data_IF_390932188205
#
_entry.id   IF_390932188205
#
_cell.length_a   1.000
_cell.length_b   1.000
_cell.length_c   1.000
_cell.angle_alpha   90.00
_cell.angle_beta   90.00
_cell.angle_gamma   90.00
#
_symmetry.space_group_name_H-M   'P 1'
#
loop_
_entity.id
_entity.type
_entity.pdbx_description
1 polymer ?
#
# COMPACT_ATOMS: atom_id res chain seq x y z
N UNK A 1 68.01 1.28 50.95
CA UNK A 1 68.72 2.08 49.90
C UNK A 1 68.54 1.47 48.45
N UNK A 2 68.71 2.25 47.56
CA UNK A 2 67.61 1.81 46.24
C UNK A 2 68.56 1.68 44.89
N UNK A 3 68.26 0.65 44.02
CA UNK A 3 68.92 0.43 42.86
C UNK A 3 67.57 -0.19 41.95
N UNK A 4 67.20 0.43 41.24
CA UNK A 4 66.67 -0.05 39.53
C UNK A 4 67.79 -0.11 38.83
N UNK A 5 67.37 -0.81 38.01
CA UNK A 5 67.75 -1.21 36.14
C UNK A 5 66.78 -1.89 35.71
N UNK A 6 66.33 -1.11 34.58
CA UNK A 6 65.01 -1.57 33.32
C UNK A 6 65.84 -2.28 32.44
N UNK A 7 64.80 -3.41 31.74
CA UNK A 7 64.73 -3.61 30.51
C UNK A 7 63.78 -4.05 29.93
N UNK A 8 62.91 -2.78 29.29
CA UNK A 8 61.95 -3.23 28.64
C UNK A 8 62.06 -4.10 27.06
N UNK A 9 61.18 -4.66 26.17
CA UNK A 9 60.73 -4.88 25.30
C UNK A 9 59.29 -5.86 25.17
N UNK A 10 58.12 -5.05 24.59
CA UNK A 10 57.76 -5.21 23.33
C UNK A 10 56.43 -6.10 23.53
N UNK A 11 55.45 -5.53 22.84
CA UNK A 11 54.50 -6.64 21.69
C UNK A 11 53.92 -7.60 22.57
N UNK A 12 52.47 -7.19 22.90
CA UNK A 12 51.07 -8.32 22.57
C UNK A 12 50.20 -7.52 22.45
N UNK A 13 49.55 -6.75 21.44
CA UNK A 13 48.20 -6.07 21.41
C UNK A 13 47.16 -7.61 20.96
N UNK A 14 46.18 -7.42 21.43
CA UNK A 14 44.86 -8.23 20.79
C UNK A 14 43.80 -7.67 21.80
N UNK A 15 43.04 -6.79 21.46
CA UNK A 15 41.73 -6.21 21.72
C UNK A 15 40.85 -7.25 21.34
N UNK A 16 39.98 -8.49 21.69
CA UNK A 16 39.06 -9.03 21.23
C UNK A 16 37.95 -8.76 21.46
N UNK A 17 37.31 -7.60 21.66
CA UNK A 17 35.68 -7.08 21.39
C UNK A 17 35.25 -7.46 20.68
N UNK A 18 34.87 -8.98 20.84
CA UNK A 18 33.84 -10.02 20.03
C UNK A 18 32.47 -8.72 19.99
N UNK A 19 32.32 -7.64 18.96
CA UNK A 19 31.14 -7.06 18.70
C UNK A 19 30.70 -8.31 18.15
N UNK A 20 29.70 -9.04 18.71
CA UNK A 20 28.04 -9.49 18.49
C UNK A 20 27.49 -8.73 17.24
N UNK A 21 27.81 -8.73 15.98
CA UNK A 21 27.30 -8.22 15.04
C UNK A 21 26.21 -8.88 15.22
N UNK A 22 24.68 -8.46 15.75
CA UNK A 22 23.47 -8.84 15.34
C UNK A 22 23.62 -8.74 14.16
N UNK A 23 23.71 -10.05 13.23
CA UNK A 23 22.99 -10.01 12.00
C UNK A 23 21.72 -9.41 11.98
N UNK A 24 21.47 -8.33 11.26
CA UNK A 24 20.38 -7.64 10.38
C UNK A 24 20.33 -8.69 9.59
N UNK A 25 19.68 -9.89 10.00
CA UNK A 25 19.25 -10.38 8.39
C UNK A 25 17.99 -9.78 7.97
N UNK A 26 17.88 -8.72 6.72
CA UNK A 26 17.57 -8.20 6.05
C UNK A 26 16.78 -9.04 5.42
N UNK A 27 15.39 -9.70 6.13
CA UNK A 27 14.35 -10.98 5.49
C UNK A 27 14.98 -10.12 3.85
N UNK A 28 14.56 -11.51 2.80
CA UNK A 28 14.76 -11.08 1.65
C UNK A 28 13.16 -10.25 0.93
N UNK A 29 13.82 -9.33 0.37
CA UNK A 29 12.72 -8.13 -0.40
C UNK A 29 11.34 -9.12 -1.18
N UNK A 30 10.38 -8.77 0.03
CA UNK A 30 9.30 -9.55 -0.57
C UNK A 30 9.04 -9.47 -2.71
N UNK A 31 9.26 -10.07 -3.18
CA UNK A 31 8.79 -10.01 -4.32
C UNK A 31 7.39 -9.34 -5.05
N UNK A 32 7.11 -8.38 -4.99
CA UNK A 32 5.97 -7.81 -5.85
C UNK A 32 5.46 -8.35 -7.28
N UNK A 33 4.70 -8.84 -6.96
CA UNK A 33 3.82 -10.03 -7.83
C UNK A 33 3.01 -9.07 -8.91
N UNK A 34 2.69 -8.05 -8.56
CA UNK A 34 1.81 -6.95 -9.47
C UNK A 34 2.04 -5.36 -8.98
N UNK A 35 2.72 -4.52 -9.85
CA UNK A 35 2.52 -3.83 -9.58
C UNK A 35 1.54 -2.57 -9.60
N UNK A 36 1.21 -1.13 -9.39
CA UNK A 36 -0.15 -0.45 -9.42
C UNK A 36 -0.24 0.02 -10.97
N UNK A 37 1.07 0.35 -11.39
CA UNK A 37 1.14 1.01 -12.04
C UNK A 37 1.68 2.55 -12.42
N UNK A 38 1.43 3.31 -13.02
CA UNK A 38 1.56 5.00 -13.16
C UNK A 38 0.15 4.97 -12.41
N UNK A 39 0.53 6.52 -11.77
CA UNK A 39 -0.87 7.09 -11.39
C UNK A 39 -2.05 7.12 -12.27
N UNK A 40 -3.38 6.84 -12.54
CA UNK A 40 -4.39 7.29 -13.28
C UNK A 40 -4.56 9.00 -13.46
N UNK A 41 -4.67 9.07 -14.45
CA UNK A 41 -5.74 10.66 -14.76
C UNK A 41 -6.78 10.40 -14.01
N UNK A 42 -7.36 11.44 -13.51
CA UNK A 42 -8.94 11.49 -13.07
C UNK A 42 -9.88 11.36 -14.15
N UNK A 43 -9.51 11.34 -15.54
CA UNK A 43 -10.96 10.93 -16.33
C UNK A 43 -10.51 9.47 -16.85
N UNK A 44 -9.03 8.95 -16.94
CA UNK A 44 -9.31 7.14 -16.84
C UNK A 44 -9.69 6.45 -15.66
N UNK A 45 -9.53 7.60 -14.66
CA UNK A 45 -10.16 6.57 -13.33
C UNK A 45 -11.35 6.97 -12.80
N UNK A 46 -12.04 7.78 -13.71
CA UNK A 46 -13.57 8.18 -13.35
C UNK A 46 -14.46 6.95 -14.21
N UNK A 47 -13.71 6.95 -15.83
CA UNK A 47 -14.34 6.23 -16.70
C UNK A 47 -14.29 4.77 -16.35
N UNK A 48 -12.99 4.03 -15.25
CA UNK A 48 -12.79 2.80 -15.08
C UNK A 48 -14.46 2.77 -13.99
N UNK A 49 -14.38 3.63 -12.94
CA UNK A 49 -14.99 3.38 -11.76
C UNK A 49 -16.61 3.36 -12.25
N UNK A 50 -16.82 4.47 -13.02
CA UNK A 50 -18.15 4.15 -13.96
C UNK A 50 -18.43 2.60 -14.34
N UNK A 51 -17.50 2.65 -15.18
CA UNK A 51 -18.00 0.77 -16.30
C UNK A 51 -17.90 0.12 -15.06
N UNK A 52 -17.41 -0.35 -14.33
CA UNK A 52 -17.44 -0.97 -12.79
C UNK A 52 -18.29 -0.90 -12.37
N UNK A 53 -18.97 0.36 -11.82
CA UNK A 53 -20.33 0.84 -11.20
C UNK A 53 -21.64 0.26 -11.78
N UNK A 54 -21.50 0.77 -13.14
CA UNK A 54 -22.63 0.03 -14.04
C UNK A 54 -22.81 -1.44 -14.31
N UNK A 55 -21.94 -2.01 -14.19
CA UNK A 55 -21.73 -3.92 -14.18
C UNK A 55 -22.19 -4.56 -12.73
N UNK A 56 -21.67 -3.50 -11.43
CA UNK A 56 -22.35 -4.15 -10.28
C UNK A 56 -23.48 -3.34 -9.27
N UNK A 57 -23.97 -2.22 -9.18
CA UNK A 57 -24.64 -2.08 -9.08
C UNK A 57 -25.83 -2.04 -9.83
N UNK A 58 -26.83 -2.50 -9.77
CA UNK A 58 -27.90 -2.26 -10.37
C UNK A 58 -29.07 -0.70 -9.85
N UNK A 59 -28.82 -0.17 -8.80
CA UNK A 59 -29.69 1.22 -8.35
C UNK A 59 -28.79 2.32 -8.62
N UNK A 60 -27.41 2.24 -9.37
CA UNK A 60 -26.92 3.20 -10.13
C UNK A 60 -27.78 4.75 -10.63
N UNK A 61 -27.44 5.51 -10.10
CA UNK A 61 -27.90 6.63 -10.64
C UNK A 61 -26.92 7.24 -11.93
N UNK A 62 -27.79 7.28 -13.00
CA UNK A 62 -27.34 7.92 -14.32
C UNK A 62 -27.05 9.28 -14.07
N UNK A 63 -27.40 10.31 -13.71
CA UNK A 63 -27.02 11.47 -13.40
C UNK A 63 -25.90 11.90 -12.76
N UNK A 64 -25.66 11.25 -11.66
CA UNK A 64 -24.33 11.47 -10.57
C UNK A 64 -23.75 10.08 -9.49
N UNK A 65 -23.40 9.38 -10.66
CA UNK A 65 -23.10 7.87 -10.12
C UNK A 65 -22.86 7.46 -8.76
N UNK A 66 -21.31 8.36 -8.86
CA UNK A 66 -20.54 8.79 -7.36
C UNK A 66 -19.95 10.15 -7.95
N UNK A 67 -19.14 10.32 -6.31
CA UNK A 67 -18.52 10.87 -5.86
C UNK A 67 -17.08 10.62 -5.26
N UNK A 68 -16.01 10.88 -5.80
CA UNK A 68 -14.71 10.74 -5.19
C UNK A 68 -14.62 11.63 -3.68
N UNK A 69 -13.91 10.62 -2.61
CA UNK A 69 -13.98 11.21 -1.12
C UNK A 69 -12.25 11.84 -1.14
N UNK A 70 -11.47 10.58 -1.73
CA UNK A 70 -10.22 10.80 -1.51
C UNK A 70 -9.15 9.19 -2.37
N UNK A 71 -8.20 9.95 -2.84
CA UNK A 71 -7.41 8.84 -3.34
C UNK A 71 -7.08 9.72 -5.12
N UNK A 72 -6.04 8.86 -5.73
CA UNK A 72 -5.90 7.51 -5.96
C UNK A 72 -4.55 7.88 -4.98
N UNK A 73 -4.23 6.42 -3.59
CA UNK A 73 -3.03 6.44 -2.99
C UNK A 73 -2.46 5.06 -3.02
N UNK A 74 -1.35 5.36 -3.02
CA UNK A 74 -0.42 4.02 -3.23
C UNK A 74 -1.00 2.60 -2.15
N UNK A 75 -1.87 1.43 -2.36
CA UNK A 75 -1.89 0.67 -1.30
C UNK A 75 -1.04 -0.36 -1.45
N UNK A 76 -0.11 -1.29 -1.09
CA UNK A 76 0.25 -2.69 -0.74
C UNK A 76 -0.26 -3.46 0.38
N UNK A 77 -0.26 -5.04 -0.29
CA UNK A 77 -0.82 -5.47 0.50
C UNK A 77 -0.84 -7.40 -0.01
N UNK A 78 -0.83 -8.29 0.82
CA UNK A 78 -0.73 -9.43 0.44
C UNK A 78 -2.32 -10.17 -0.12
N UNK A 79 -2.27 -10.69 -1.56
CA UNK A 79 -3.30 -11.54 -1.56
C UNK A 79 -3.43 -12.65 -0.98
N UNK A 80 -4.88 -13.51 -1.41
CA UNK A 80 -4.96 -14.54 -1.05
C UNK A 80 -3.76 -15.89 -1.12
N UNK A 81 -3.27 -15.64 -2.18
CA UNK A 81 -2.01 -16.15 -2.50
C UNK A 81 -0.99 -16.16 -1.68
N UNK A 82 -0.88 -15.72 -0.90
CA UNK A 82 0.48 -14.87 -0.38
C UNK A 82 1.03 -14.03 -0.92
N UNK A 83 0.62 -13.73 -2.10
CA UNK A 83 1.98 -12.81 -2.99
C UNK A 83 1.44 -11.09 -2.73
N UNK A 84 2.91 -10.39 -2.50
CA UNK A 84 2.51 -8.98 -2.50
C UNK A 84 2.12 -8.42 -3.42
N UNK A 85 1.14 -7.70 -3.42
CA UNK A 85 0.58 -6.68 -4.67
C UNK A 85 0.73 -5.12 -4.44
N UNK A 86 0.43 -4.60 -5.64
CA UNK A 86 0.29 -2.92 -5.22
C UNK A 86 -0.91 -2.59 -6.18
N UNK A 87 -1.65 -1.43 -5.63
CA UNK A 87 -3.08 -1.08 -6.40
C UNK A 87 -3.02 0.64 -6.08
N UNK A 88 -4.19 1.01 -6.87
CA UNK A 88 -4.43 2.59 -6.12
C UNK A 88 -5.81 2.60 -5.35
N UNK A 89 -5.24 2.74 -4.27
CA UNK A 89 -6.64 2.64 -3.09
C UNK A 89 -7.55 4.10 -3.66
N UNK A 90 -8.66 4.12 -3.08
CA UNK A 90 -9.60 5.05 -3.53
C UNK A 90 -11.01 4.80 -2.80
N UNK A 91 -11.65 6.07 -1.93
CA UNK A 91 -12.57 6.29 -1.22
C UNK A 91 -13.49 7.02 -2.33
N UNK A 92 -15.05 6.66 -2.38
CA UNK A 92 -16.10 7.27 -3.37
C UNK A 92 -17.38 6.61 -2.20
N UNK A 93 -18.26 7.86 -2.32
CA UNK A 93 -19.32 7.60 -2.81
C UNK A 93 -20.38 7.33 -3.57
N UNK A 94 -21.27 6.17 -3.54
CA UNK A 94 -21.71 6.19 -4.72
C UNK A 94 -23.47 6.73 -4.71
N UNK A 95 -24.01 7.41 -5.40
CA UNK A 95 -25.29 8.32 -5.59
C UNK A 95 -25.82 8.89 -4.54
N UNK A 96 -24.39 10.10 -4.11
CA UNK A 96 -23.84 11.00 -3.27
C UNK A 96 -25.52 11.99 -3.00
N UNK A 97 -26.35 12.20 -4.42
CA UNK A 97 -27.07 13.42 -4.14
C UNK A 97 -28.51 12.21 -4.11
N UNK A 98 -28.96 11.27 -4.19
CA UNK A 98 -29.84 10.88 -3.51
C UNK A 98 -29.63 10.75 -1.58
N UNK A 99 -28.70 10.84 -1.32
CA UNK A 99 -28.73 11.15 0.32
C UNK A 99 -29.55 12.05 0.78
N UNK A 100 -30.30 11.74 1.53
CA UNK A 100 -31.72 12.78 1.75
C UNK A 100 -31.07 13.49 3.03
N UNK A 101 -31.30 14.75 3.18
CA UNK A 101 -30.54 16.03 4.02
C UNK A 101 -30.97 15.06 5.84
N UNK A 102 -29.69 15.30 6.11
CA UNK A 102 -29.61 14.63 8.13
C UNK A 102 -28.46 14.38 8.23
N UNK A 103 -28.32 14.39 9.51
CA UNK A 103 -27.11 13.21 9.75
C UNK A 103 -27.18 11.92 9.90
N UNK A 104 -26.42 11.59 8.31
CA UNK A 104 -25.72 10.14 8.02
C UNK A 104 -24.69 9.73 7.76
N UNK A 105 -24.51 8.59 8.24
CA UNK A 105 -23.18 8.07 8.49
C UNK A 105 -22.85 7.83 6.62
N UNK A 106 -22.28 8.25 5.72
CA UNK A 106 -21.73 8.50 4.56
C UNK A 106 -20.70 7.27 4.94
N UNK A 107 -21.64 5.77 4.31
CA UNK A 107 -20.57 4.59 4.13
C UNK A 107 -19.80 4.19 2.68
N UNK A 108 -18.64 5.32 2.49
CA UNK A 108 -17.59 4.88 1.66
C UNK A 108 -17.17 3.71 1.23
N UNK A 109 -17.07 3.60 0.07
CA UNK A 109 -16.54 2.29 -0.35
C UNK A 109 -15.12 2.35 -1.15
N UNK A 110 -14.35 1.97 -0.96
CA UNK A 110 -13.22 1.54 -1.09
C UNK A 110 -12.83 0.85 -2.80
N UNK A 111 -12.09 1.03 -3.27
CA UNK A 111 -11.98 0.55 -4.86
C UNK A 111 -10.41 0.54 -4.69
N UNK A 112 -9.58 -0.34 -5.40
CA UNK A 112 -8.03 -0.93 -5.48
C UNK A 112 -8.55 -0.40 -7.41
N UNK A 113 -7.32 -0.05 -8.11
CA UNK A 113 -7.27 0.84 -9.52
C UNK A 113 -5.42 0.05 -9.97
N UNK A 114 -5.67 -0.56 -11.08
CA UNK A 114 -4.23 -0.64 -11.60
C UNK A 114 -4.37 -0.07 -13.16
N UNK A 115 -2.97 0.94 -13.52
CA UNK A 115 -2.95 0.90 -14.51
C UNK A 115 -2.21 -0.05 -15.35
N UNK A 116 -2.72 -0.61 -16.61
CA UNK A 116 -1.78 -0.98 -17.42
C UNK A 116 -2.01 -1.03 -18.77
N UNK A 117 -0.77 -0.78 -19.40
CA UNK A 117 -0.90 -0.20 -20.88
C UNK A 117 -1.63 1.12 -21.35
N UNK A 118 -1.77 1.79 -20.09
CA UNK A 118 -2.55 2.94 -20.59
C UNK A 118 -3.92 2.93 -20.50
N UNK A 119 -4.67 1.81 -19.67
CA UNK A 119 -5.85 1.36 -19.31
C UNK A 119 -6.09 1.48 -17.86
N UNK A 120 -6.81 1.62 -17.49
CA UNK A 120 -7.21 1.69 -15.89
C UNK A 120 -8.23 1.09 -15.75
N UNK A 121 -8.03 -0.07 -14.81
CA UNK A 121 -8.68 -1.44 -14.16
C UNK A 121 -9.20 -1.48 -12.71
N UNK A 122 -10.13 -1.54 -12.25
CA UNK A 122 -10.93 -1.94 -10.83
C UNK A 122 -9.85 -2.90 -10.77
N UNK A 123 -9.75 -3.21 -9.58
CA UNK A 123 -9.12 -4.82 -8.96
C UNK A 123 -9.87 -4.99 -7.85
N UNK A 124 -10.83 -5.91 -7.74
CA UNK A 124 -11.50 -6.86 -6.60
C UNK A 124 -11.32 -6.90 -5.47
N UNK A 125 -12.08 -5.89 -4.50
CA UNK A 125 -11.06 -5.91 -2.69
C UNK A 125 -10.95 -7.34 -2.23
N UNK A 126 -11.98 -8.59 -3.12
CA UNK A 126 -11.93 -10.01 -2.50
C UNK A 126 -10.64 -10.96 -2.85
N UNK A 127 -9.71 -9.57 -3.63
CA UNK A 127 -8.23 -10.32 -4.22
C UNK A 127 -7.23 -10.12 -2.80
N UNK A 128 -7.77 -8.96 -2.08
CA UNK A 128 -6.40 -9.07 -0.98
C UNK A 128 -6.71 -9.09 0.19
N UNK A 129 -5.92 -9.97 1.11
CA UNK A 129 -6.24 -10.89 2.28
C UNK A 129 -6.50 -9.52 3.26
N UNK A 130 -4.97 -9.30 3.32
CA UNK A 130 -4.64 -7.37 4.57
C UNK A 130 -5.44 -6.63 3.83
N UNK A 131 -6.31 -6.48 3.31
CA UNK A 131 -7.22 -5.40 2.87
C UNK A 131 -8.42 -5.30 4.11
N UNK A 132 -7.97 -4.07 4.98
CA UNK A 132 -9.47 -3.20 5.44
C UNK A 132 -9.35 -1.94 4.95
N UNK A 133 -9.55 -1.62 4.02
CA UNK A 133 -9.56 -0.43 3.15
C UNK A 133 -10.67 0.49 4.20
N UNK A 134 -10.73 1.02 5.16
CA UNK A 134 -11.34 2.04 5.86
C UNK A 134 -11.44 3.31 5.11
N UNK A 135 -12.99 3.43 4.69
CA UNK A 135 -13.59 4.74 4.25
C UNK A 135 -14.66 4.68 5.08
#
# INVERSE_FOLDING_TARGET
MKTRTATASTLALLVAVSVLASGSHAAPAEKLLLGAGPVPTEARMRAAVLKYLQTTDRALDSRKPFKVLSGPTLATGNTFGGSLEQAWLMCLVVNAEKIAPGPQEIQGKALYLRTQGGQVVVVPTENWKDSSPQC
#
